data_IF_749603630101
#
_entry.id   IF_749603630101
#
_cell.length_a   1.000
_cell.length_b   1.000
_cell.length_c   1.000
_cell.angle_alpha   90.00
_cell.angle_beta   90.00
_cell.angle_gamma   90.00
#
_symmetry.space_group_name_H-M   'P 1'
#
loop_
_entity.id
_entity.type
_entity.pdbx_description
1 polymer ?
#
# COMPACT_ATOMS: atom_id res chain seq x y z
N UNK A 1 22.24 -19.83 28.82
CA UNK A 1 21.74 -19.37 27.24
C UNK A 1 23.05 -19.39 26.59
N UNK A 2 23.61 -20.27 25.97
CA UNK A 2 24.38 -20.06 24.82
C UNK A 2 24.11 -19.55 23.87
N UNK A 3 24.11 -18.55 23.42
CA UNK A 3 23.59 -18.01 21.85
C UNK A 3 24.53 -17.97 20.97
N UNK A 4 24.86 -20.10 20.84
CA UNK A 4 25.60 -20.40 19.20
C UNK A 4 26.14 -19.12 18.21
N UNK A 5 27.11 -18.31 18.28
CA UNK A 5 27.35 -16.99 17.28
C UNK A 5 26.59 -17.78 15.47
N UNK A 6 26.78 -19.23 15.42
CA UNK A 6 26.39 -19.82 14.12
C UNK A 6 24.82 -19.54 13.70
N UNK A 7 24.42 -19.19 14.62
CA UNK A 7 22.85 -19.13 14.57
C UNK A 7 22.41 -17.64 14.11
N UNK A 8 23.07 -16.47 14.66
CA UNK A 8 23.26 -15.23 14.23
C UNK A 8 23.29 -14.81 13.12
N UNK A 9 24.40 -16.00 12.39
CA UNK A 9 24.51 -15.32 10.74
C UNK A 9 23.70 -15.73 9.73
N UNK A 10 23.07 -17.02 9.97
CA UNK A 10 21.87 -16.68 9.41
C UNK A 10 20.73 -16.02 9.12
N UNK A 11 20.31 -15.69 9.98
CA UNK A 11 19.33 -14.24 10.02
C UNK A 11 20.01 -13.08 9.37
N UNK A 12 20.44 -12.83 9.84
CA UNK A 12 21.63 -11.76 9.07
C UNK A 12 21.60 -11.61 7.83
N UNK A 13 22.19 -12.93 7.30
CA UNK A 13 22.69 -13.17 6.02
C UNK A 13 21.22 -12.98 4.76
N UNK A 14 20.14 -13.17 5.41
CA UNK A 14 18.93 -13.37 4.73
C UNK A 14 18.45 -11.88 5.13
N UNK A 15 18.24 -11.37 5.69
CA UNK A 15 17.95 -9.85 6.01
C UNK A 15 18.75 -9.36 5.19
N UNK A 16 20.11 -9.11 4.78
CA UNK A 16 21.34 -8.35 3.99
C UNK A 16 20.39 -9.11 2.26
N UNK A 17 20.78 -10.33 2.09
CA UNK A 17 19.88 -10.69 0.68
C UNK A 17 18.67 -9.61 0.03
N UNK A 18 17.55 -10.04 1.64
CA UNK A 18 16.65 -9.21 1.21
C UNK A 18 16.84 -7.60 1.00
N UNK A 19 17.57 -7.09 1.52
CA UNK A 19 18.00 -5.77 1.41
C UNK A 19 18.51 -5.27 0.33
N UNK A 20 19.46 -5.89 0.22
CA UNK A 20 19.75 -6.13 -1.67
C UNK A 20 18.94 -6.22 -2.44
N UNK A 21 17.70 -7.62 -2.72
CA UNK A 21 16.99 -7.91 -3.53
C UNK A 21 15.65 -6.27 -4.20
N UNK A 22 15.60 -5.78 -2.75
CA UNK A 22 14.53 -5.24 -2.89
C UNK A 22 14.78 -3.87 -2.62
N UNK A 23 16.38 -3.31 -2.37
CA UNK A 23 16.53 -1.92 -2.24
C UNK A 23 15.96 -1.23 -2.93
N UNK A 24 15.72 -1.31 -4.44
CA UNK A 24 15.20 -0.46 -5.05
C UNK A 24 14.05 -0.22 -5.15
N UNK A 25 13.23 -1.36 -4.57
CA UNK A 25 11.83 -1.47 -4.64
C UNK A 25 11.37 -0.74 -3.43
N UNK A 26 11.70 -0.75 -2.11
CA UNK A 26 12.08 -0.25 -1.21
C UNK A 26 12.47 1.44 -0.92
N UNK A 27 13.12 1.23 -1.53
CA UNK A 27 13.54 3.04 -1.91
C UNK A 27 12.68 3.78 -2.91
N UNK A 28 12.05 3.11 -3.49
CA UNK A 28 11.25 3.86 -4.35
C UNK A 28 8.96 3.98 -3.54
N UNK A 29 9.27 2.56 -2.60
CA UNK A 29 8.36 2.91 -2.02
C UNK A 29 7.76 3.63 -0.45
N UNK A 30 9.54 4.40 0.10
CA UNK A 30 9.69 4.96 0.92
C UNK A 30 9.63 6.35 0.17
N UNK A 31 10.22 6.40 -0.80
CA UNK A 31 9.32 7.83 -1.70
C UNK A 31 8.61 8.16 -1.94
N UNK A 32 7.64 7.22 -2.22
CA UNK A 32 5.61 7.63 -2.46
C UNK A 32 5.44 7.42 -1.60
N UNK A 33 5.68 6.88 -0.12
CA UNK A 33 5.18 7.61 1.49
C UNK A 33 5.41 8.95 1.90
N UNK A 34 6.79 9.41 0.92
CA UNK A 34 7.15 10.79 1.63
C UNK A 34 6.79 12.03 1.01
N UNK A 35 6.58 11.69 -0.44
CA UNK A 35 6.09 12.47 -1.35
C UNK A 35 4.40 12.39 -1.83
N UNK A 36 3.65 11.38 -1.82
CA UNK A 36 2.53 11.28 -1.80
C UNK A 36 1.53 11.43 -0.70
N UNK A 37 0.73 12.27 -0.74
CA UNK A 37 -0.27 12.68 0.98
C UNK A 37 -1.11 11.67 1.37
N UNK A 38 -2.08 11.13 0.12
CA UNK A 38 -2.42 9.64 0.02
C UNK A 38 -1.67 8.13 0.80
N UNK A 39 -0.81 8.26 0.54
CA UNK A 39 0.38 7.35 0.92
C UNK A 39 1.40 7.46 2.12
N UNK A 40 1.04 8.66 2.89
CA UNK A 40 1.91 9.44 3.47
C UNK A 40 1.62 8.52 5.19
N UNK A 41 0.92 7.93 5.66
CA UNK A 41 0.48 6.83 6.72
C UNK A 41 1.32 5.80 6.32
N UNK A 42 2.52 5.50 5.37
CA UNK A 42 2.68 4.21 5.54
C UNK A 42 3.77 4.09 5.69
N UNK A 43 4.46 5.59 6.16
CA UNK A 43 5.70 5.57 6.78
C UNK A 43 5.83 5.32 8.52
N UNK A 44 4.32 5.39 8.87
CA UNK A 44 4.45 5.25 10.79
C UNK A 44 4.15 3.25 10.28
N UNK A 45 3.63 2.85 9.05
CA UNK A 45 3.62 1.10 9.30
C UNK A 45 4.21 0.10 10.06
N UNK A 46 6.13 0.51 9.26
CA UNK A 46 7.25 -0.35 9.34
C UNK A 46 7.69 -0.48 11.64
N UNK A 47 6.99 1.15 12.01
CA UNK A 47 6.44 1.49 13.32
C UNK A 47 5.64 0.26 14.33
N UNK A 48 4.73 0.39 13.63
CA UNK A 48 3.38 -0.47 14.05
C UNK A 48 3.58 -1.67 13.81
N UNK A 49 3.88 -2.41 12.72
CA UNK A 49 4.68 -3.52 12.64
C UNK A 49 5.34 -4.23 13.36
N UNK A 50 6.37 -2.93 14.05
CA UNK A 50 7.37 -3.16 15.12
C UNK A 50 7.38 -3.68 16.24
N UNK A 51 6.13 -2.68 16.71
CA UNK A 51 5.46 -2.74 17.97
C UNK A 51 4.36 -4.09 18.03
N UNK A 52 3.93 -4.30 17.35
CA UNK A 52 2.82 -5.79 16.91
C UNK A 52 3.63 -6.52 17.17
N UNK A 53 4.86 -6.69 16.50
CA UNK A 53 5.75 -8.06 16.70
C UNK A 53 6.87 -7.91 18.45
N UNK A 54 6.50 -6.75 18.64
CA UNK A 54 7.17 -6.64 19.98
C UNK A 54 6.21 -7.46 20.91
N UNK A 55 4.69 -6.80 21.12
CA UNK A 55 3.91 -7.58 22.13
C UNK A 55 3.67 -8.63 21.57
N UNK A 56 3.44 -9.49 20.62
CA UNK A 56 3.47 -10.57 20.03
C UNK A 56 4.43 -11.74 20.20
N UNK A 57 5.67 -11.24 20.86
CA UNK A 57 7.04 -11.56 20.64
C UNK A 57 7.01 -13.00 21.65
N UNK A 58 6.30 -13.48 22.61
CA UNK A 58 6.17 -14.82 23.51
C UNK A 58 5.52 -15.55 22.65
N UNK A 59 4.09 -14.96 22.13
CA UNK A 59 3.70 -16.30 21.27
C UNK A 59 4.08 -16.28 20.29
N UNK A 60 4.91 -15.22 19.55
CA UNK A 60 5.84 -15.63 18.09
C UNK A 60 6.58 -17.15 18.23
N UNK A 61 7.81 -16.67 19.60
CA UNK A 61 8.53 -17.67 20.20
C UNK A 61 7.68 -19.24 19.90
N UNK A 62 6.65 -19.46 20.85
CA UNK A 62 6.11 -20.37 21.27
C UNK A 62 5.22 -21.16 19.56
N UNK A 63 4.71 -20.14 18.79
CA UNK A 63 4.43 -20.58 17.60
C UNK A 63 5.48 -21.36 16.86
N UNK A 64 6.82 -21.02 16.48
CA UNK A 64 7.87 -21.35 15.46
C UNK A 64 7.89 -22.73 15.37
N UNK A 65 7.13 -23.78 16.11
CA UNK A 65 7.05 -25.26 15.65
C UNK A 65 6.30 -25.19 13.89
N UNK A 66 7.15 -26.88 14.00
CA UNK A 66 6.75 -27.27 12.31
C UNK A 66 6.90 -26.32 10.96
N UNK A 67 8.15 -25.66 10.80
CA UNK A 67 8.57 -25.53 9.45
C UNK A 67 8.26 -25.82 7.98
N UNK A 68 7.23 -25.13 7.47
CA UNK A 68 7.35 -26.08 6.24
C UNK A 68 8.45 -25.85 5.04
N UNK A 69 9.10 -26.70 4.88
CA UNK A 69 10.55 -26.20 3.87
C UNK A 69 9.87 -26.07 2.10
N UNK A 70 9.26 -26.96 1.53
CA UNK A 70 8.23 -27.16 0.69
C UNK A 70 7.17 -26.18 0.56
N UNK A 71 6.05 -25.73 1.48
CA UNK A 71 5.48 -24.85 1.09
C UNK A 71 6.41 -23.40 0.98
N UNK A 72 7.04 -23.23 2.36
CA UNK A 72 7.95 -22.02 1.63
C UNK A 72 8.98 -21.61 0.86
N UNK A 73 9.00 -22.58 0.36
CA UNK A 73 10.02 -22.43 -0.40
C UNK A 73 9.23 -22.25 -2.29
N UNK A 74 8.37 -23.31 -2.31
CA UNK A 74 7.19 -22.39 -3.58
C UNK A 74 7.11 -21.09 -3.55
N UNK A 75 6.37 -20.97 -2.25
CA UNK A 75 5.79 -19.17 -2.08
C UNK A 75 7.51 -18.49 -2.37
N UNK A 76 8.49 -18.78 -1.90
CA UNK A 76 9.79 -17.65 -2.42
C UNK A 76 10.18 -18.09 -3.75
N UNK A 77 9.53 -19.27 -4.55
CA UNK A 77 10.10 -19.01 -5.85
C UNK A 77 9.06 -18.36 -6.22
N UNK A 78 7.84 -18.76 -6.16
CA UNK A 78 7.33 -17.56 -7.10
C UNK A 78 7.29 -15.89 -6.36
N UNK A 79 7.39 -15.70 -5.44
CA UNK A 79 8.12 -14.03 -5.44
C UNK A 79 9.16 -13.57 -5.65
N UNK A 80 10.67 -14.68 -6.49
CA UNK A 80 11.19 -13.83 -7.05
C UNK A 80 10.82 -14.00 -8.16
N UNK A 81 9.73 -15.19 -9.11
CA UNK A 81 9.95 -14.63 -10.68
C UNK A 81 8.77 -13.51 -10.71
N UNK A 82 8.11 -13.13 -9.67
CA UNK A 82 6.97 -12.11 -9.62
C UNK A 82 8.06 -10.55 -9.29
N UNK A 83 8.94 -10.82 -8.19
CA UNK A 83 10.52 -9.47 -8.36
C UNK A 83 10.93 -9.67 -10.13
N UNK A 84 11.26 -10.54 -10.34
CA UNK A 84 11.06 -10.83 -11.92
C UNK A 84 10.55 -9.46 -13.09
N UNK A 85 9.40 -10.50 -13.21
CA UNK A 85 8.37 -10.07 -13.84
C UNK A 85 8.25 -8.63 -13.71
N UNK A 86 8.08 -8.21 -12.83
CA UNK A 86 7.87 -6.83 -11.90
C UNK A 86 8.91 -6.05 -12.53
N UNK A 87 10.55 -6.36 -12.39
CA UNK A 87 11.66 -5.54 -12.92
C UNK A 87 11.23 -5.52 -14.75
N UNK A 88 11.25 -7.06 -15.03
CA UNK A 88 11.11 -6.95 -16.90
C UNK A 88 10.18 -5.84 -17.10
N UNK A 89 9.25 -6.02 -16.77
CA UNK A 89 7.53 -5.43 -16.88
C UNK A 89 7.74 -3.85 -16.41
N UNK A 90 8.77 -3.32 -15.54
CA UNK A 90 8.95 -2.23 -15.03
C UNK A 90 7.47 -2.07 -14.37
N UNK A 91 6.69 -2.91 -13.37
CA UNK A 91 5.78 -2.42 -13.09
C UNK A 91 6.06 -2.83 -11.07
N UNK A 92 6.03 -1.15 -10.61
CA UNK A 92 6.59 -1.50 -9.32
C UNK A 92 5.35 -2.30 -8.42
N UNK A 93 4.28 -2.09 -8.82
CA UNK A 93 3.15 -3.10 -8.01
C UNK A 93 3.57 -4.19 -7.92
N UNK A 94 3.76 -4.91 -8.82
CA UNK A 94 4.11 -6.21 -8.82
C UNK A 94 5.48 -6.67 -7.89
N UNK A 95 6.36 -6.00 -8.24
CA UNK A 95 8.01 -5.75 -7.60
C UNK A 95 6.94 -5.57 -5.91
N UNK A 96 6.16 -4.73 -5.08
CA UNK A 96 5.81 -4.68 -3.72
C UNK A 96 4.94 -5.82 -3.22
N UNK A 97 4.44 -6.14 -4.24
CA UNK A 97 3.50 -7.57 -3.67
C UNK A 97 4.01 -9.10 -3.72
N UNK A 98 5.83 -8.62 -4.50
CA UNK A 98 6.19 -9.93 -4.58
C UNK A 98 7.39 -9.69 -3.39
N UNK A 99 7.72 -8.90 -2.25
CA UNK A 99 8.56 -8.24 -1.32
C UNK A 99 7.21 -8.96 -0.17
N UNK A 100 6.04 -8.66 -0.18
CA UNK A 100 5.33 -8.77 0.78
C UNK A 100 4.90 -10.85 0.71
N UNK A 101 4.89 -11.43 -0.10
CA UNK A 101 5.07 -12.59 -0.24
C UNK A 101 6.26 -13.76 0.26
N UNK A 102 7.40 -12.39 -0.51
CA UNK A 102 8.85 -13.10 0.12
C UNK A 102 9.08 -13.38 1.57
N UNK A 103 8.47 -11.93 2.13
CA UNK A 103 7.95 -12.02 3.52
C UNK A 103 7.70 -13.23 4.17
N UNK A 104 6.38 -13.74 3.42
CA UNK A 104 5.34 -14.84 4.24
C UNK A 104 6.43 -16.21 4.18
N UNK A 105 7.09 -16.21 2.47
CA UNK A 105 7.59 -17.75 2.39
C UNK A 105 8.91 -17.99 3.13
N UNK A 106 9.35 -16.89 3.91
CA UNK A 106 10.91 -16.76 4.53
C UNK A 106 9.76 -17.39 6.02
N UNK A 107 8.89 -16.94 6.49
CA UNK A 107 8.27 -16.94 7.64
C UNK A 107 7.81 -18.81 7.58
N UNK A 108 7.37 -19.18 6.41
CA UNK A 108 6.61 -20.80 6.70
C UNK A 108 7.95 -21.51 7.15
N UNK A 109 9.24 -21.25 6.14
CA UNK A 109 10.10 -21.67 5.42
C UNK A 109 10.89 -22.23 7.07
N UNK A 110 10.65 -21.13 7.55
CA UNK A 110 12.34 -21.27 8.90
C UNK A 110 11.35 -21.30 10.08
N UNK A 111 10.29 -20.99 10.21
CA UNK A 111 9.31 -21.00 11.59
C UNK A 111 8.04 -22.02 11.17
N UNK A 112 7.04 -21.61 10.95
CA UNK A 112 5.88 -22.08 10.46
C UNK A 112 4.65 -21.20 9.64
N UNK A 113 3.55 -21.71 9.31
CA UNK A 113 2.54 -21.11 8.27
C UNK A 113 1.37 -20.87 9.55
N UNK A 114 1.37 -21.80 10.99
CA UNK A 114 0.40 -20.86 11.80
C UNK A 114 0.78 -19.33 12.11
N UNK A 115 2.42 -19.28 12.41
CA UNK A 115 2.92 -17.64 12.75
C UNK A 115 2.42 -16.70 11.72
N UNK A 116 1.95 -17.22 10.58
CA UNK A 116 1.55 -15.86 9.49
C UNK A 116 0.05 -15.83 10.22
N UNK A 117 -0.97 -16.65 11.06
CA UNK A 117 -2.17 -16.21 11.53
C UNK A 117 -1.69 -15.19 12.65
N UNK A 118 -0.91 -15.53 13.18
CA UNK A 118 -0.25 -14.18 14.29
C UNK A 118 -0.11 -12.94 13.55
N UNK A 119 0.59 -13.46 12.68
CA UNK A 119 1.20 -11.84 11.85
C UNK A 119 0.06 -11.54 10.58
N UNK A 120 -1.01 -11.95 10.65
CA UNK A 120 -2.30 -11.23 9.88
C UNK A 120 -2.41 -10.20 9.61
N UNK A 121 -2.27 -9.49 10.94
CA UNK A 121 -2.46 -7.83 11.05
C UNK A 121 -1.33 -6.81 10.77
N UNK A 122 -0.11 -7.46 10.71
CA UNK A 122 1.19 -6.52 10.51
C UNK A 122 1.14 -7.29 8.34
N UNK A 123 1.12 -8.01 8.03
CA UNK A 123 0.87 -8.09 6.92
C UNK A 123 -0.55 -7.67 6.33
N UNK A 124 -1.44 -7.67 6.99
CA UNK A 124 -2.77 -6.50 6.46
C UNK A 124 -2.11 -5.01 5.90
N UNK A 125 -1.60 -4.67 7.69
CA UNK A 125 -1.12 -3.31 7.23
C UNK A 125 0.26 -3.18 6.51
N UNK A 126 0.78 -4.06 5.72
CA UNK A 126 1.65 -3.49 5.24
C UNK A 126 1.21 -4.15 3.34
N UNK A 127 -0.01 -4.28 3.15
CA UNK A 127 -0.51 -4.86 1.83
C UNK A 127 -1.27 -3.06 1.82
N UNK A 128 -1.85 -2.61 2.84
CA UNK A 128 -2.69 -1.51 2.61
C UNK A 128 -1.40 -0.52 2.29
N UNK A 129 -0.31 -0.43 3.25
CA UNK A 129 0.84 0.37 2.92
C UNK A 129 1.46 0.47 1.22
N UNK A 130 0.81 -0.11 0.49
CA UNK A 130 1.66 -0.59 -1.28
C UNK A 130 0.54 0.21 -1.85
N UNK A 131 1.18 1.41 -2.25
CA UNK A 131 0.07 1.87 -3.77
C UNK A 131 -0.28 1.31 -4.55
N UNK A 132 -1.69 1.84 -5.13
CA UNK A 132 -2.19 1.01 -5.81
C UNK A 132 -2.19 1.33 -7.11
N UNK A 133 -2.07 0.11 -8.12
CA UNK A 133 -1.79 0.87 -9.40
C UNK A 133 -2.24 1.91 -10.02
N UNK A 134 -1.75 2.99 -10.48
CA UNK A 134 -2.34 4.17 -10.99
C UNK A 134 -3.61 3.91 -12.29
N UNK A 135 -3.46 2.76 -12.55
CA UNK A 135 -4.32 2.91 -14.09
C UNK A 135 -5.36 1.97 -13.11
N UNK A 136 -5.54 1.34 -11.86
CA UNK A 136 -6.89 1.33 -10.69
C UNK A 136 -7.25 2.21 -10.57
N UNK A 137 -6.56 2.85 -9.92
CA UNK A 137 -7.23 4.68 -9.55
C UNK A 137 -7.35 5.14 -10.44
N UNK A 138 -7.58 5.17 -11.90
CA UNK A 138 -7.44 6.25 -12.56
C UNK A 138 -8.77 5.64 -12.96
N UNK A 139 -9.30 4.36 -13.18
CA UNK A 139 -10.46 3.89 -13.77
C UNK A 139 -11.79 4.18 -12.65
N UNK A 140 -11.33 4.23 -11.91
CA UNK A 140 -12.37 4.50 -10.45
C UNK A 140 -12.26 6.12 -10.32
N UNK A 141 -11.64 6.69 -10.27
CA UNK A 141 -11.13 8.39 -9.80
C UNK A 141 -12.41 8.88 -10.67
N UNK A 142 -11.89 8.27 -12.15
CA UNK A 142 -12.32 9.13 -13.10
C UNK A 142 -13.59 9.21 -13.80
N UNK A 143 -14.35 8.34 -13.73
CA UNK A 143 -15.93 7.71 -13.40
C UNK A 143 -16.43 8.71 -12.09
N UNK A 144 -15.55 8.49 -11.24
CA UNK A 144 -16.35 9.19 -10.16
C UNK A 144 -15.98 10.49 -10.45
N UNK A 145 -14.93 11.25 -10.64
CA UNK A 145 -15.34 12.64 -11.30
C UNK A 145 -16.38 13.37 -11.99
N UNK A 146 -16.72 12.25 -12.98
CA UNK A 146 -17.67 12.57 -13.98
C UNK A 146 -18.90 13.16 -13.64
N UNK A 147 -18.88 11.82 -12.73
CA UNK A 147 -20.56 11.98 -11.89
C UNK A 147 -20.72 13.16 -10.77
N UNK A 148 -19.18 13.71 -9.87
CA UNK A 148 -19.65 14.70 -9.19
C UNK A 148 -19.53 16.00 -9.80
N UNK A 149 -19.22 15.92 -11.18
CA UNK A 149 -19.14 17.34 -11.91
C UNK A 149 -20.75 17.41 -12.87
N UNK A 150 -21.29 16.49 -13.05
CA UNK A 150 -22.80 16.55 -13.48
C UNK A 150 -23.77 17.09 -12.34
N UNK A 151 -23.34 16.24 -10.82
CA UNK A 151 -24.26 16.71 -9.35
C UNK A 151 -23.81 18.00 -9.05
N UNK A 152 -22.88 18.80 -9.55
CA UNK A 152 -21.85 19.94 -9.46
C UNK A 152 -22.86 20.66 -10.64
N UNK A 153 -23.11 20.74 -12.17
CA UNK A 153 -23.33 21.12 -12.97
C UNK A 153 -24.73 21.28 -12.55
N UNK A 154 -25.73 20.84 -12.13
CA UNK A 154 -27.21 20.53 -11.73
C UNK A 154 -27.29 21.83 -10.64
N UNK A 155 -26.33 21.57 -9.58
CA UNK A 155 -26.37 22.89 -8.52
C UNK A 155 -26.65 24.16 -8.71
N UNK A 156 -25.35 24.20 -9.56
CA UNK A 156 -25.16 25.58 -10.71
C UNK A 156 -25.99 26.20 -11.20
N UNK A 157 -26.50 24.81 -12.08
CA UNK A 157 -28.01 26.01 -13.10
C UNK A 157 -29.25 26.14 -12.02
N UNK A 158 -29.38 25.81 -10.55
CA UNK A 158 -30.28 26.28 -9.95
C UNK A 158 -30.13 27.66 -9.56
N UNK A 159 -28.99 28.37 -9.54
CA UNK A 159 -28.61 29.72 -9.20
C UNK A 159 -29.02 30.22 -10.69
N UNK A 160 -29.28 30.11 -11.49
CA UNK A 160 -29.70 30.74 -13.30
C UNK A 160 -28.20 31.17 -13.94
N UNK A 161 -26.94 30.57 -13.17
CA UNK A 161 -25.78 30.83 -14.00
C UNK A 161 -25.70 29.39 -15.10
N UNK A 162 -25.07 29.79 -16.51
CA UNK A 162 -24.83 28.90 -17.45
C UNK A 162 -23.69 28.51 -17.55
N UNK A 163 -23.40 27.35 -16.77
CA UNK A 163 -22.19 26.61 -16.94
C UNK A 163 -21.95 25.27 -18.22
N UNK A 164 -20.81 25.25 -18.91
CA UNK A 164 -20.51 25.12 -19.78
C UNK A 164 -19.43 23.60 -19.05
N UNK A 165 -19.77 22.39 -19.53
CA UNK A 165 -18.96 21.01 -18.84
C UNK A 165 -18.22 20.67 -19.74
N UNK A 166 -16.78 20.12 -19.48
CA UNK A 166 -15.65 19.71 -20.59
C UNK A 166 -15.50 18.27 -19.69
N UNK A 167 -15.83 17.36 -19.73
CA UNK A 167 -15.41 16.29 -18.52
C UNK A 167 -15.89 16.33 -17.43
N UNK A 168 -14.52 16.09 -16.33
CA UNK A 168 -14.64 16.72 -15.40
C UNK A 168 -14.44 18.55 -14.88
N UNK A 169 -14.01 18.93 -16.25
CA UNK A 169 -14.28 20.92 -15.78
C UNK A 169 -15.23 21.46 -16.12
N UNK A 170 -15.73 22.41 -15.27
CA UNK A 170 -16.79 23.25 -15.21
C UNK A 170 -16.36 24.20 -15.30
N UNK A 171 -16.87 25.15 -16.54
CA UNK A 171 -16.85 26.49 -16.60
C UNK A 171 -17.96 27.36 -16.73
N UNK A 172 -17.83 28.30 -16.15
CA UNK A 172 -18.78 28.90 -15.68
C UNK A 172 -18.26 30.92 -16.19
N UNK A 173 -19.19 31.38 -16.05
CA UNK A 173 -19.12 32.83 -16.41
C UNK A 173 -20.11 33.57 -15.78
N UNK A 174 -19.77 34.47 -13.80
CA UNK A 174 -19.75 34.79 -13.41
C UNK A 174 -20.92 35.87 -13.57
N UNK A 175 -22.49 35.65 -13.12
CA UNK A 175 -22.89 37.64 -13.36
C UNK A 175 -22.20 38.48 -13.53
N UNK A 176 -21.71 39.31 -14.09
CA UNK A 176 -20.89 40.92 -13.69
C UNK A 176 -19.43 40.46 -13.77
N UNK A 177 -18.79 39.28 -14.39
CA UNK A 177 -17.34 39.21 -14.65
C UNK A 177 -17.51 39.31 -15.98
N UNK A 178 -16.09 39.92 -16.33
CA UNK A 178 -15.42 39.72 -18.04
C UNK A 178 -14.55 38.24 -17.91
N UNK A 179 -14.40 37.56 -17.28
CA UNK A 179 -13.57 36.61 -17.01
C UNK A 179 -14.46 35.03 -16.46
N UNK A 180 -14.03 33.82 -17.76
CA UNK A 180 -14.78 32.81 -17.72
C UNK A 180 -13.51 32.16 -16.51
N UNK A 181 -14.27 31.30 -15.71
CA UNK A 181 -13.64 30.77 -14.05
C UNK A 181 -13.96 29.78 -14.45
N UNK A 182 -12.71 28.91 -14.62
CA UNK A 182 -12.95 27.15 -14.75
C UNK A 182 -12.58 26.32 -13.54
N UNK A 183 -13.26 25.67 -12.85
CA UNK A 183 -13.60 25.13 -12.32
C UNK A 183 -13.70 23.23 -12.57
N UNK A 184 -12.36 22.34 -11.93
CA UNK A 184 -12.00 21.64 -12.04
C UNK A 184 -12.33 20.83 -11.27
N UNK A 185 -13.09 19.65 -11.24
CA UNK A 185 -13.81 18.95 -10.09
C UNK A 185 -12.46 17.67 -10.15
N UNK A 186 -11.39 18.65 -9.42
CA UNK A 186 -9.82 17.78 -9.28
C UNK A 186 -10.31 16.46 -8.37
N UNK A 187 -9.40 15.43 -8.76
CA UNK A 187 -9.13 14.23 -7.68
C UNK A 187 -10.15 14.36 -6.29
N UNK A 188 -10.92 13.06 -5.54
CA UNK A 188 -11.29 12.99 -4.57
C UNK A 188 -10.24 12.79 -3.48
N UNK A 189 -9.05 13.82 -3.28
CA UNK A 189 -7.78 13.70 -2.08
C UNK A 189 -8.66 13.59 -0.86
N UNK A 190 -9.17 14.38 -0.50
CA UNK A 190 -10.06 14.45 1.08
C UNK A 190 -11.17 13.48 1.14
N UNK A 191 -11.61 12.49 0.09
CA UNK A 191 -12.71 11.70 0.85
C UNK A 191 -12.04 9.90 0.28
N UNK A 192 -11.29 9.97 -0.13
CA UNK A 192 -9.90 8.78 0.31
C UNK A 192 -8.93 8.57 1.14
N UNK A 193 -8.43 9.78 1.32
CA UNK A 193 -7.77 10.36 2.82
C UNK A 193 -8.23 9.85 3.56
N UNK A 194 -9.53 10.52 4.27
CA UNK A 194 -10.19 9.73 5.29
C UNK A 194 -10.46 8.68 5.65
N UNK A 195 -10.85 7.87 4.49
CA UNK A 195 -11.43 6.88 4.71
C UNK A 195 -10.12 6.08 4.50
N UNK A 196 -9.02 5.76 4.19
CA UNK A 196 -7.67 5.16 4.46
C UNK A 196 -7.11 5.12 5.85
N UNK A 197 -6.99 6.79 6.39
CA UNK A 197 -6.71 7.18 7.51
C UNK A 197 -7.77 6.12 8.64
N UNK A 198 -9.07 6.27 8.29
CA UNK A 198 -9.94 5.91 9.54
C UNK A 198 -9.92 4.27 9.33
N UNK A 199 -9.36 3.29 8.02
CA UNK A 199 -8.94 2.03 7.89
C UNK A 199 -8.02 1.57 8.53
N UNK A 200 -7.21 2.46 8.84
CA UNK A 200 -5.75 2.34 9.10
C UNK A 200 -5.75 2.33 10.65
N UNK A 201 -6.85 3.26 11.45
CA UNK A 201 -6.59 3.52 12.63
C UNK A 201 -7.67 2.21 12.98
N UNK A 202 -8.97 2.24 12.49
CA UNK A 202 -9.70 0.95 12.81
C UNK A 202 -8.85 -0.73 12.82
N UNK A 203 -8.20 -0.57 12.16
CA UNK A 203 -7.14 -1.98 11.82
C UNK A 203 -6.16 -1.96 13.22
N UNK A 204 -5.25 -0.79 13.22
CA UNK A 204 -4.77 -0.66 14.68
C UNK A 204 -5.95 -1.28 16.22
N UNK A 205 -6.55 -0.55 16.24
CA UNK A 205 -7.67 -0.41 17.21
C UNK A 205 -8.59 -1.51 17.39
N UNK A 206 -8.34 -2.95 16.74
CA UNK A 206 -8.72 -4.17 16.78
C UNK A 206 -7.92 -4.79 17.46
#
# INVERSE_FOLDING_TARGET
MEFSFKQFWKPLTIAVAMVFLYATTLGKLGRDWWTDENYSHGLLVPFVIGYIIWIEWENLQNARKNASFWLGGTIISLALIMLLAGTLGAELFIQRISFVLMLAGIIIYFFSANLLRLLVVPFLLLLFAIPIPQIIFNKIAFPLQIWASQIAVWGIRLFEVAPIRNGNVIEILPRGSMQIVALEVVEACSGIRSLMTLVTLALVLW
#
